data_IF_662918844031
#
_entry.id   IF_662918844031
#
_cell.length_a   1.000
_cell.length_b   1.000
_cell.length_c   1.000
_cell.angle_alpha   90.00
_cell.angle_beta   90.00
_cell.angle_gamma   90.00
#
_symmetry.space_group_name_H-M   'P 1'
#
loop_
_entity.id
_entity.type
_entity.pdbx_description
1 polymer ?
#
# COMPACT_ATOMS: atom_id res chain seq x y z
N UNK A 1 5.91 16.36 6.04
CA UNK A 1 5.04 16.74 5.34
C UNK A 1 4.59 15.89 4.34
N UNK A 2 5.73 15.11 3.60
CA UNK A 2 5.86 13.63 2.71
C UNK A 2 4.51 12.77 2.55
N UNK A 3 4.08 12.84 4.03
CA UNK A 3 3.14 12.03 4.03
C UNK A 3 1.86 11.99 3.80
N UNK A 4 1.78 13.65 3.94
CA UNK A 4 0.30 14.69 3.61
C UNK A 4 0.48 14.76 2.10
N UNK A 5 1.26 14.86 1.68
CA UNK A 5 1.98 15.03 0.12
C UNK A 5 1.58 13.59 -0.92
N UNK A 6 1.48 12.68 -0.34
CA UNK A 6 1.53 11.56 -0.78
C UNK A 6 -0.05 10.98 -0.94
N UNK A 7 -0.62 11.46 0.16
CA UNK A 7 -2.13 11.05 0.47
C UNK A 7 -2.90 11.92 -0.27
N UNK A 8 -2.68 13.52 -0.72
CA UNK A 8 -2.95 13.85 -2.04
C UNK A 8 -2.72 13.60 -3.32
N UNK A 9 -1.90 13.11 -3.77
CA UNK A 9 -1.10 12.34 -4.54
C UNK A 9 -2.39 10.78 -5.10
N UNK A 10 -3.19 10.22 -4.11
CA UNK A 10 -3.57 9.33 -4.37
C UNK A 10 -4.66 9.93 -3.90
N UNK A 11 -5.43 11.18 -3.75
CA UNK A 11 -6.69 11.53 -4.38
C UNK A 11 -7.16 12.36 -5.33
N UNK A 12 -5.93 12.52 -6.29
CA UNK A 12 -5.63 13.61 -7.56
C UNK A 12 -5.61 12.62 -8.70
N UNK A 13 -5.22 11.55 -8.10
CA UNK A 13 -4.78 9.94 -9.11
C UNK A 13 -3.44 10.44 -9.46
N UNK A 14 -2.68 11.29 -9.06
CA UNK A 14 -1.00 11.19 -9.03
C UNK A 14 -0.35 10.12 -8.70
N UNK A 15 -0.66 9.02 -7.68
CA UNK A 15 -0.34 8.06 -7.52
C UNK A 15 -1.48 7.31 -7.47
N UNK A 16 -1.73 5.93 -8.78
CA UNK A 16 -2.84 5.67 -8.68
C UNK A 16 -2.57 3.98 -8.53
N UNK A 17 -1.61 3.61 -8.14
CA UNK A 17 -1.54 2.19 -7.41
C UNK A 17 -0.65 1.89 -6.49
N UNK A 18 -1.17 0.51 -5.46
CA UNK A 18 -0.79 1.04 -4.09
C UNK A 18 -0.40 -0.80 -4.10
N UNK A 19 0.93 -0.74 -4.01
CA UNK A 19 1.36 -2.28 -3.68
C UNK A 19 2.02 -1.81 -2.41
N UNK A 20 2.03 -3.40 -1.69
CA UNK A 20 2.16 -3.45 -0.37
C UNK A 20 3.68 -3.69 -0.03
N UNK A 21 4.70 -3.83 -0.99
CA UNK A 21 6.28 -3.87 -0.74
C UNK A 21 6.23 -5.55 0.62
N UNK A 22 5.34 -6.71 0.07
CA UNK A 22 5.81 -7.21 1.39
C UNK A 22 7.03 -8.07 1.27
N UNK A 23 7.92 -7.51 1.94
CA UNK A 23 9.25 -8.02 2.13
C UNK A 23 9.30 -8.90 3.48
N UNK A 24 9.03 -10.37 4.02
CA UNK A 24 9.36 -11.22 5.01
C UNK A 24 10.47 -11.35 5.34
N UNK A 25 10.79 -11.17 7.03
CA UNK A 25 12.18 -11.28 7.02
C UNK A 25 11.94 -12.27 8.65
N UNK A 26 12.77 -12.88 9.16
CA UNK A 26 12.75 -13.49 10.32
C UNK A 26 12.88 -13.20 11.72
N UNK A 27 11.90 -13.25 13.11
CA UNK A 27 12.42 -12.93 13.93
C UNK A 27 13.71 -11.81 14.45
N UNK A 28 14.40 -13.45 14.18
CA UNK A 28 16.01 -13.26 14.65
C UNK A 28 16.66 -11.68 13.89
N UNK A 29 16.69 -12.11 12.38
CA UNK A 29 16.52 -11.15 11.31
C UNK A 29 16.34 -9.70 12.08
N UNK A 30 15.15 -9.23 12.26
CA UNK A 30 14.72 -7.90 13.01
C UNK A 30 14.93 -7.85 14.46
N UNK A 31 15.42 -8.72 14.94
CA UNK A 31 15.44 -8.59 16.76
C UNK A 31 16.87 -7.85 16.96
N UNK A 32 17.86 -7.96 15.85
CA UNK A 32 19.15 -7.16 15.42
C UNK A 32 19.12 -5.46 15.46
N UNK A 33 20.05 -4.80 16.01
CA UNK A 33 20.11 -3.67 16.26
C UNK A 33 19.78 -2.83 15.05
N UNK A 34 19.56 -1.51 14.84
CA UNK A 34 18.60 -0.96 13.97
C UNK A 34 19.62 -0.88 12.43
N UNK A 35 20.61 -0.88 12.63
CA UNK A 35 21.75 -0.27 11.30
C UNK A 35 22.33 -2.23 10.87
N UNK A 36 21.86 -2.80 11.65
CA UNK A 36 22.63 -4.41 11.23
C UNK A 36 21.15 -5.45 10.74
N UNK A 37 19.88 -4.60 11.46
CA UNK A 37 18.36 -5.53 11.05
C UNK A 37 18.15 -5.41 9.71
N UNK A 38 17.65 -5.98 8.85
CA UNK A 38 17.14 -5.66 7.43
C UNK A 38 16.46 -4.99 7.08
N UNK A 39 16.18 -3.96 6.11
CA UNK A 39 14.89 -3.21 5.77
C UNK A 39 13.38 -4.08 5.12
N UNK A 40 12.69 -3.58 5.68
CA UNK A 40 11.23 -4.47 5.01
C UNK A 40 10.49 -5.07 6.09
N UNK A 41 8.66 -5.04 5.68
CA UNK A 41 8.10 -5.62 6.64
C UNK A 41 7.03 -6.43 5.86
N UNK A 42 6.34 -7.34 6.71
CA UNK A 42 5.38 -8.21 5.88
C UNK A 42 3.94 -7.07 6.26
N UNK A 43 3.18 -7.12 4.82
CA UNK A 43 2.40 -6.03 4.79
C UNK A 43 0.97 -6.87 4.28
N UNK A 44 0.94 -8.49 3.62
CA UNK A 44 -0.28 -8.74 2.96
C UNK A 44 -1.28 -8.52 3.07
N UNK A 45 -1.68 -9.88 4.54
CA UNK A 45 -2.67 -9.58 5.27
C UNK A 45 -3.21 -8.67 5.30
N UNK A 46 -2.76 -7.46 6.11
CA UNK A 46 -2.91 -5.93 6.59
C UNK A 46 -3.25 -5.34 5.68
N UNK A 47 -2.96 -5.32 3.90
CA UNK A 47 -2.89 -3.94 3.23
C UNK A 47 -4.76 -3.83 3.53
N UNK A 48 -5.86 -4.26 3.21
CA UNK A 48 -6.86 -3.97 3.00
C UNK A 48 -7.58 -3.37 4.35
N UNK A 49 -7.31 -4.07 5.24
CA UNK A 49 -8.05 -3.49 6.85
C UNK A 49 -7.33 -2.22 7.16
N UNK A 50 -6.09 -2.13 6.75
CA UNK A 50 -5.18 -0.51 7.04
C UNK A 50 -5.93 0.45 5.86
N UNK A 51 -6.16 0.07 4.57
CA UNK A 51 -6.68 1.11 3.62
C UNK A 51 -8.23 1.31 4.06
N UNK A 52 -8.64 0.52 4.73
CA UNK A 52 -9.90 0.63 4.82
C UNK A 52 -10.31 1.72 6.06
N UNK A 53 -9.03 1.52 7.11
CA UNK A 53 -9.56 2.37 8.56
C UNK A 53 -8.87 3.07 7.82
N UNK A 54 -7.57 3.79 7.61
CA UNK A 54 -6.91 4.76 7.98
C UNK A 54 -6.94 5.56 6.14
N UNK A 55 -7.43 4.99 4.99
CA UNK A 55 -7.45 5.98 3.43
C UNK A 55 -9.05 6.29 3.68
N UNK A 56 -9.96 4.89 3.56
CA UNK A 56 -11.50 5.32 3.49
C UNK A 56 -12.06 6.53 4.96
N UNK A 57 -11.61 5.73 5.97
CA UNK A 57 -11.78 5.83 6.92
C UNK A 57 -11.80 7.45 7.43
N UNK A 58 -10.75 7.72 7.69
CA UNK A 58 -10.18 8.90 7.98
C UNK A 58 -9.52 9.82 6.84
N UNK A 59 -9.33 9.29 5.80
CA UNK A 59 -8.72 10.60 4.60
C UNK A 59 -9.59 10.64 3.74
N UNK A 60 -10.84 10.29 4.08
CA UNK A 60 -12.14 10.14 2.81
C UNK A 60 -11.60 9.99 1.40
N UNK A 61 -10.86 8.74 1.18
CA UNK A 61 -10.57 8.42 0.15
C UNK A 61 -11.80 7.10 -0.27
N UNK A 62 -12.62 7.35 -1.52
CA UNK A 62 -13.87 6.44 -1.68
C UNK A 62 -13.15 5.40 -1.37
N UNK A 63 -14.45 3.86 -1.38
CA UNK A 63 -14.51 2.98 -1.52
C UNK A 63 -13.83 2.05 -3.17
N UNK A 64 -14.44 2.88 -4.04
CA UNK A 64 -13.97 2.73 -5.40
C UNK A 64 -12.87 2.81 -5.69
N UNK A 65 -12.38 3.87 -5.15
CA UNK A 65 -10.77 4.50 -5.34
C UNK A 65 -9.71 3.47 -4.83
N UNK A 66 -10.09 3.33 -3.37
CA UNK A 66 -9.28 2.35 -2.71
C UNK A 66 -8.81 1.02 -3.40
N UNK A 67 -10.71 0.81 -3.70
CA UNK A 67 -10.31 -0.50 -4.82
C UNK A 67 -9.78 -0.92 -5.83
N UNK A 68 -9.97 0.34 -6.96
CA UNK A 68 -9.22 0.87 -8.09
C UNK A 68 -7.96 0.37 -8.15
N UNK A 69 -6.91 1.64 -7.12
CA UNK A 69 -5.84 1.62 -6.87
C UNK A 69 -5.28 0.10 -6.16
N UNK A 70 -5.80 -0.96 -5.99
CA UNK A 70 -5.50 -2.19 -5.19
C UNK A 70 -5.83 -3.31 -6.62
N UNK A 71 -6.39 -2.81 -7.63
CA UNK A 71 -7.24 -4.08 -8.68
C UNK A 71 -6.73 -3.74 -9.69
N UNK A 72 -8.17 -2.84 -10.22
CA UNK A 72 -7.95 -2.39 -11.80
C UNK A 72 -6.63 -1.36 -11.97
N UNK A 73 -6.13 -0.66 -11.83
CA UNK A 73 -5.46 0.12 -11.63
C UNK A 73 -3.73 -0.31 -12.40
N UNK A 74 -3.53 -1.49 -11.27
CA UNK A 74 -2.29 -2.18 -11.69
C UNK A 74 -2.35 -3.22 -12.79
N UNK A 75 -3.41 -3.92 -12.52
CA UNK A 75 -4.02 -4.90 -13.11
C UNK A 75 -3.87 -3.93 -15.17
N UNK A 76 -4.05 -3.11 -15.46
CA UNK A 76 -3.83 -1.90 -16.54
C UNK A 76 -2.59 -1.29 -16.74
N UNK A 77 -1.79 -1.04 -15.65
CA UNK A 77 -0.33 -1.18 -16.14
C UNK A 77 0.34 -1.62 -16.48
N UNK A 78 -0.29 -3.42 -15.94
CA UNK A 78 0.24 -4.36 -16.55
C UNK A 78 0.46 -5.25 -17.57
N UNK A 79 -0.59 -4.21 -17.89
CA UNK A 79 -1.53 -4.98 -18.82
C UNK A 79 -2.14 -6.47 -18.37
N UNK A 80 -2.76 -6.96 -17.83
CA UNK A 80 -2.70 -8.14 -17.37
C UNK A 80 -4.11 -8.24 -17.51
N UNK A 81 -5.22 -9.48 -18.10
CA UNK A 81 -6.61 -9.51 -17.73
C UNK A 81 -7.15 -10.30 -16.43
N UNK A 82 -6.76 -9.43 -15.16
CA UNK A 82 -7.55 -9.42 -14.39
C UNK A 82 -7.79 -7.97 -14.01
N UNK A 83 -8.54 -8.08 -12.28
CA UNK A 83 -8.76 -6.81 -11.73
C UNK A 83 -10.26 -5.65 -11.74
N UNK A 84 -11.29 -6.92 -12.48
CA UNK A 84 -12.56 -7.03 -12.71
C UNK A 84 -13.43 -7.65 -11.36
#
# INVERSE_FOLDING_TARGET
DDRKAIVAALKDDTIQVIATDHAPHTKDEKAKEFKEAPSGMIGLETALSLAVTNLVKTVDLTYRDMISKLTINPARFYNLDRGY
#
